data_IF_585170359485
#
_entry.id   IF_585170359485
#
_cell.length_a   1.000
_cell.length_b   1.000
_cell.length_c   1.000
_cell.angle_alpha   90.00
_cell.angle_beta   90.00
_cell.angle_gamma   90.00
#
_symmetry.space_group_name_H-M   'P 1'
#
loop_
_entity.id
_entity.type
_entity.pdbx_description
1 polymer ?
#
# COMPACT_ATOMS: atom_id res chain seq x y z
N UNK A 1 -6.87 9.06 10.12
CA UNK A 1 -6.81 7.51 10.47
C UNK A 1 -6.33 7.13 12.14
N UNK A 2 -7.40 6.01 12.28
CA UNK A 2 -6.80 5.46 13.22
C UNK A 2 -6.39 4.42 13.64
N UNK A 3 -5.05 4.07 14.26
CA UNK A 3 -4.60 2.68 14.17
C UNK A 3 -5.68 1.72 15.28
N UNK A 4 -4.96 0.47 14.79
CA UNK A 4 -6.11 -0.59 14.91
C UNK A 4 -5.11 -1.70 14.92
N UNK A 5 -5.24 -2.84 16.26
CA UNK A 5 -4.52 -4.29 16.24
C UNK A 5 -5.77 -5.17 15.28
N UNK A 6 -4.84 -6.11 14.38
CA UNK A 6 -6.21 -6.91 13.90
C UNK A 6 -6.58 -8.22 15.17
N UNK A 7 -7.32 -8.92 14.55
CA UNK A 7 -7.84 -9.98 16.04
C UNK A 7 -7.00 -10.73 16.27
N UNK A 8 -6.62 -11.16 17.33
CA UNK A 8 -6.08 -12.05 17.97
C UNK A 8 -6.35 -13.86 17.10
N UNK A 9 -7.40 -13.65 16.56
CA UNK A 9 -6.94 -14.59 15.58
C UNK A 9 -6.72 -15.32 14.49
N UNK A 10 -6.06 -13.58 14.18
CA UNK A 10 -4.91 -13.80 13.41
C UNK A 10 -3.91 -13.13 13.69
N UNK A 11 -3.44 -12.70 14.92
CA UNK A 11 -2.18 -12.98 15.57
C UNK A 11 -1.26 -14.11 15.24
N UNK A 12 -0.83 -14.51 14.41
CA UNK A 12 0.40 -15.42 15.10
C UNK A 12 1.76 -15.38 15.29
N UNK A 13 2.42 -15.97 15.16
CA UNK A 13 3.91 -15.58 15.22
C UNK A 13 4.20 -16.06 13.53
N UNK A 14 3.71 -15.93 13.04
CA UNK A 14 4.46 -16.31 11.41
C UNK A 14 3.78 -15.47 10.59
N UNK A 15 2.83 -14.03 11.28
CA UNK A 15 2.65 -12.79 11.27
C UNK A 15 3.45 -11.99 11.26
N UNK A 16 3.84 -10.84 9.87
CA UNK A 16 5.17 -10.54 9.96
C UNK A 16 4.77 -8.81 10.82
N UNK A 17 5.42 -8.17 11.42
CA UNK A 17 4.85 -7.21 12.37
C UNK A 17 4.60 -5.96 11.48
N UNK A 18 4.56 -6.00 10.34
CA UNK A 18 4.27 -4.74 9.63
C UNK A 18 2.61 -4.73 9.60
N UNK A 19 1.88 -6.13 9.57
CA UNK A 19 0.41 -6.66 9.03
C UNK A 19 0.14 -6.40 10.77
N UNK A 20 0.60 -6.74 11.77
CA UNK A 20 -0.04 -6.69 13.20
C UNK A 20 -0.96 -5.87 13.27
N UNK A 21 -0.71 -4.43 12.66
CA UNK A 21 -1.45 -3.57 13.23
C UNK A 21 -1.72 -2.69 11.44
N UNK A 22 -2.90 -2.29 11.88
CA UNK A 22 -3.26 -1.18 10.30
C UNK A 22 -3.66 0.88 10.88
N UNK A 23 -3.98 1.41 9.71
CA UNK A 23 -4.36 2.32 10.46
C UNK A 23 -5.38 2.50 9.18
N UNK A 24 -6.75 2.79 9.80
CA UNK A 24 -8.25 3.05 9.19
C UNK A 24 -8.50 4.18 9.04
N UNK A 25 -9.28 4.22 8.19
CA UNK A 25 -9.84 5.37 7.79
C UNK A 25 -11.68 5.97 7.53
N UNK A 26 -11.87 5.86 8.36
CA UNK A 26 -13.31 5.80 8.86
C UNK A 26 -14.15 6.82 7.94
N UNK A 27 -13.60 8.49 8.34
CA UNK A 27 -14.27 9.51 8.24
C UNK A 27 -14.03 9.87 6.81
N UNK A 28 -13.12 10.05 6.41
CA UNK A 28 -13.33 11.10 4.77
C UNK A 28 -13.45 10.00 3.46
N UNK A 29 -14.37 10.46 2.48
CA UNK A 29 -13.79 9.52 1.03
C UNK A 29 -12.58 9.77 0.81
N UNK A 30 -11.64 10.32 0.90
CA UNK A 30 -10.15 10.50 0.63
C UNK A 30 -9.32 10.84 1.30
N UNK A 31 -8.01 10.25 1.54
CA UNK A 31 -7.21 10.46 2.85
C UNK A 31 -5.78 9.92 2.32
N UNK A 32 -5.12 11.64 2.45
CA UNK A 32 -3.62 11.27 1.92
C UNK A 32 -2.76 11.19 2.67
N UNK A 33 -1.76 10.90 2.34
CA UNK A 33 -0.17 10.75 2.76
C UNK A 33 0.10 11.84 2.12
N UNK A 34 1.54 12.30 3.00
CA UNK A 34 2.39 13.29 2.08
C UNK A 34 4.05 12.78 2.72
N UNK A 35 4.32 12.37 1.21
CA UNK A 35 5.94 11.56 1.33
C UNK A 35 6.75 12.80 1.02
N UNK A 36 7.43 13.41 2.00
CA UNK A 36 8.08 14.21 1.72
C UNK A 36 9.32 14.20 1.99
N UNK A 37 10.89 15.34 1.88
CA UNK A 37 12.04 15.24 2.09
C UNK A 37 12.39 14.00 0.14
N UNK A 38 11.87 14.79 -0.86
CA UNK A 38 12.30 14.28 -1.66
C UNK A 38 13.03 15.11 -2.80
N UNK A 39 14.14 14.46 -3.42
CA UNK A 39 15.00 15.31 -4.13
C UNK A 39 14.05 15.37 -5.64
N UNK A 40 13.69 16.37 -6.23
CA UNK A 40 13.14 16.54 -7.78
C UNK A 40 14.22 16.09 -8.49
N UNK A 41 13.77 15.35 -9.52
CA UNK A 41 14.21 14.62 -10.56
C UNK A 41 14.89 13.17 -10.09
N UNK A 42 14.79 12.82 -8.86
CA UNK A 42 15.47 11.73 -8.16
C UNK A 42 14.46 10.55 -8.49
N UNK A 43 14.58 9.28 -8.60
CA UNK A 43 13.67 8.09 -8.42
C UNK A 43 13.21 7.47 -7.28
N UNK A 44 11.81 7.17 -6.89
CA UNK A 44 11.41 6.59 -5.68
C UNK A 44 11.01 5.76 -5.94
N UNK A 45 11.07 4.34 -5.11
CA UNK A 45 9.75 3.47 -5.04
C UNK A 45 9.24 3.43 -3.51
N UNK A 46 7.78 3.61 -4.29
CA UNK A 46 7.02 3.27 -3.16
C UNK A 46 6.15 2.00 -2.91
N UNK A 47 6.19 1.39 -1.83
CA UNK A 47 5.65 0.42 -1.47
C UNK A 47 4.24 0.08 -0.76
N UNK A 48 2.87 -0.41 -0.96
CA UNK A 48 2.12 -0.25 0.18
C UNK A 48 1.71 -1.43 0.32
N UNK A 49 1.38 -1.74 1.55
CA UNK A 49 1.56 -3.04 2.37
C UNK A 49 -0.15 -3.02 2.90
N UNK A 50 -1.19 -4.60 2.27
CA UNK A 50 -2.31 -4.54 3.10
C UNK A 50 -2.39 -5.97 3.61
N UNK A 51 -2.82 -5.93 4.98
CA UNK A 51 -3.45 -7.55 5.57
C UNK A 51 -4.59 -6.79 6.64
N UNK A 52 -5.84 -7.27 6.56
CA UNK A 52 -7.34 -7.14 7.21
C UNK A 52 -7.55 -7.15 8.17
N UNK A 53 -6.43 -8.59 8.75
CA UNK A 53 -6.96 -9.13 10.04
C UNK A 53 -8.06 -9.02 10.62
N UNK A 54 -9.06 -8.81 10.36
CA UNK A 54 -10.63 -8.23 10.60
C UNK A 54 -10.23 -7.13 11.89
N UNK A 55 -9.56 -6.44 11.72
CA UNK A 55 -9.34 -5.35 12.68
C UNK A 55 -10.70 -4.64 13.25
N UNK A 56 -11.85 -4.69 12.44
CA UNK A 56 -13.10 -4.19 12.90
C UNK A 56 -14.41 -4.96 13.23
N UNK A 57 -13.45 -6.54 13.17
CA UNK A 57 -14.58 -7.56 13.97
C UNK A 57 -15.57 -7.54 12.59
N UNK A 58 -15.50 -6.95 11.61
CA UNK A 58 -17.09 -7.35 10.47
C UNK A 58 -16.65 -8.15 9.78
N UNK A 59 -15.79 -9.26 9.74
CA UNK A 59 -15.17 -10.37 8.76
C UNK A 59 -15.70 -10.15 6.84
N UNK A 60 -15.50 -8.67 6.67
CA UNK A 60 -15.73 -8.34 5.69
C UNK A 60 -14.68 -7.35 4.91
N UNK A 61 -13.67 -8.01 4.55
CA UNK A 61 -12.11 -7.25 3.92
C UNK A 61 -12.97 -5.93 3.10
N UNK A 62 -12.90 -4.64 3.17
CA UNK A 62 -13.02 -3.51 2.67
C UNK A 62 -12.61 -3.44 1.21
N UNK A 63 -13.01 -3.10 0.11
CA UNK A 63 -13.01 -2.74 -0.94
C UNK A 63 -12.26 -1.28 -1.37
N UNK A 64 -11.73 -0.45 -1.76
CA UNK A 64 -11.54 0.63 -2.34
C UNK A 64 -9.67 1.34 -3.07
N UNK A 65 -9.59 2.43 -3.29
CA UNK A 65 -9.03 2.82 -4.27
C UNK A 65 -7.75 3.47 -3.70
N UNK A 66 -6.61 3.01 -4.31
CA UNK A 66 -5.03 3.46 -4.11
C UNK A 66 -4.99 4.37 -4.92
N UNK A 67 -4.52 5.89 -5.00
CA UNK A 67 -4.05 6.86 -5.98
C UNK A 67 -2.33 7.13 -5.16
N UNK A 68 -1.94 7.72 -7.04
CA UNK A 68 -0.72 7.97 -6.37
C UNK A 68 -0.98 9.73 -7.04
N UNK A 69 -1.03 10.37 -6.33
CA UNK A 69 -1.72 11.84 -6.48
C UNK A 69 -3.12 11.82 -7.06
N UNK A 70 -3.14 12.10 -8.48
CA UNK A 70 -4.73 12.00 -8.98
C UNK A 70 -4.47 10.57 -10.17
N UNK A 71 -3.26 9.99 -10.34
CA UNK A 71 -3.60 8.95 -11.02
C UNK A 71 -3.58 7.19 -9.90
N UNK A 72 -4.93 6.97 -10.62
CA UNK A 72 -4.90 5.36 -9.81
C UNK A 72 -3.89 4.68 -10.10
N UNK A 73 -3.06 3.95 -9.13
CA UNK A 73 -1.86 2.92 -8.77
C UNK A 73 -2.90 1.73 -8.87
N UNK A 74 -4.07 1.35 -7.64
CA UNK A 74 -4.16 0.10 -7.84
C UNK A 74 -5.68 0.44 -7.18
N UNK A 75 -6.16 -1.02 -7.72
CA UNK A 75 -7.44 -1.21 -6.37
C UNK A 75 -7.74 -2.36 -5.31
N UNK A 76 -7.45 -1.72 -4.18
CA UNK A 76 -7.24 -3.02 -3.21
C UNK A 76 -8.21 -3.44 -2.56
N UNK A 77 -8.53 -5.46 -3.40
CA UNK A 77 -9.72 -6.47 -3.15
C UNK A 77 -8.57 -7.15 -2.11
N UNK A 78 -9.06 -7.63 -1.36
CA UNK A 78 -8.54 -8.52 -0.92
C UNK A 78 -9.39 -9.65 -0.54
N UNK A 79 -8.68 -11.35 -0.54
CA UNK A 79 -9.85 -12.65 -0.69
C UNK A 79 -10.14 -13.17 0.34
N UNK A 80 -9.27 -12.41 1.78
CA UNK A 80 -9.67 -13.24 3.01
C UNK A 80 -9.17 -12.32 3.85
N UNK A 81 -9.25 -12.35 5.23
CA UNK A 81 -8.42 -11.71 6.34
C UNK A 81 -6.71 -11.86 6.34
N UNK A 82 -6.40 -13.09 5.93
CA UNK A 82 -5.23 -12.96 5.96
C UNK A 82 -4.43 -12.59 4.26
N UNK A 83 -4.72 -12.63 3.78
CA UNK A 83 -4.32 -11.99 2.21
C UNK A 83 -3.74 -10.49 2.01
N UNK A 84 -2.79 -11.04 2.10
CA UNK A 84 -1.36 -10.03 1.72
C UNK A 84 -1.14 -9.56 0.56
N UNK A 85 -1.70 -8.16 0.61
CA UNK A 85 -1.53 -7.66 -0.83
C UNK A 85 -0.54 -6.61 -0.53
N UNK A 86 0.62 -6.47 -1.44
CA UNK A 86 1.70 -5.76 -1.73
C UNK A 86 1.21 -5.47 -2.85
N UNK A 87 1.55 -3.58 -3.47
CA UNK A 87 1.81 -2.82 -4.42
C UNK A 87 2.95 -2.56 -4.39
N UNK A 88 3.62 -2.26 -5.53
CA UNK A 88 4.95 -1.44 -5.48
C UNK A 88 5.09 -0.24 -6.67
N UNK A 89 5.24 1.07 -6.55
CA UNK A 89 5.46 1.84 -8.11
C UNK A 89 6.34 2.87 -7.98
N UNK A 90 7.36 3.23 -9.15
CA UNK A 90 8.06 3.52 -9.12
C UNK A 90 8.11 5.18 -9.94
N UNK A 91 8.34 6.31 -9.39
CA UNK A 91 7.88 7.64 -9.93
C UNK A 91 9.63 8.31 -10.17
N UNK A 92 9.42 9.44 -10.35
CA UNK A 92 10.50 10.46 -10.66
C UNK A 92 9.83 11.47 -9.83
N UNK A 93 10.39 12.17 -8.90
CA UNK A 93 9.46 12.87 -8.12
C UNK A 93 9.97 14.34 -9.07
N UNK A 94 9.05 15.34 -8.74
CA UNK A 94 9.05 15.93 -9.76
C UNK A 94 8.73 17.80 -8.73
N UNK A 95 8.76 17.17 -7.54
CA UNK A 95 8.65 18.04 -6.49
C UNK A 95 8.94 17.55 -5.09
N UNK A 96 9.03 18.20 -3.84
CA UNK A 96 9.98 17.63 -2.84
C UNK A 96 8.94 16.95 -2.08
N UNK A 97 7.77 16.31 -2.53
CA UNK A 97 6.84 15.66 -2.13
C UNK A 97 5.85 14.81 -2.50
N UNK A 98 5.66 13.27 -2.44
CA UNK A 98 4.37 12.94 -3.36
C UNK A 98 3.29 12.48 -2.67
N UNK A 99 2.05 12.51 -3.02
CA UNK A 99 0.89 11.90 -2.26
C UNK A 99 0.18 10.82 -2.41
N UNK A 100 0.13 9.86 -1.28
CA UNK A 100 -0.45 8.70 -1.91
C UNK A 100 -1.96 8.57 -1.08
N UNK A 101 -2.97 8.25 -2.04
CA UNK A 101 -4.44 8.62 -1.48
C UNK A 101 -5.28 7.25 -1.66
N UNK A 102 -5.32 6.94 -0.05
CA UNK A 102 -6.62 5.92 -0.14
C UNK A 102 -8.24 6.29 -0.19
N UNK A 103 -8.91 6.04 -1.31
CA UNK A 103 -10.35 6.28 -1.52
C UNK A 103 -10.99 5.38 -1.63
N UNK A 104 -12.23 5.84 -0.59
CA UNK A 104 -13.37 5.02 -0.41
C UNK A 104 -13.77 4.71 -1.56
N UNK A 105 -14.38 3.37 -1.41
CA UNK A 105 -15.19 2.96 -2.60
C UNK A 105 -16.79 2.55 -1.23
N UNK A 106 -18.28 3.56 -2.04
CA UNK A 106 -18.99 3.08 -1.14
C UNK A 106 -18.89 3.05 -0.14
N UNK A 107 -19.56 2.54 0.89
CA UNK A 107 -19.40 2.38 1.99
C UNK A 107 -17.83 1.99 3.17
N UNK A 108 -16.72 1.25 2.21
CA UNK A 108 -15.44 0.76 2.52
C UNK A 108 -15.20 2.11 3.43
N UNK A 109 -14.05 0.87 4.44
CA UNK A 109 -13.50 1.69 5.27
C UNK A 109 -11.75 1.74 5.28
N UNK A 110 -11.27 2.69 4.14
CA UNK A 110 -9.64 2.22 3.92
C UNK A 110 -8.90 2.16 4.92
N UNK A 111 -7.90 0.98 4.66
CA UNK A 111 -6.70 0.76 5.41
C UNK A 111 -5.60 0.54 4.95
N UNK A 112 -4.32 1.00 5.68
CA UNK A 112 -3.34 0.06 4.98
C UNK A 112 -2.39 -0.20 6.63
N UNK A 113 -1.49 -1.13 6.21
CA UNK A 113 -0.82 -1.72 6.76
C UNK A 113 0.45 -1.32 6.84
N UNK A 114 1.39 -1.03 5.59
CA UNK A 114 2.34 -0.17 6.25
C UNK A 114 2.81 0.87 4.70
N UNK A 115 3.27 1.72 4.89
CA UNK A 115 3.49 2.77 3.48
C UNK A 115 5.02 2.84 3.75
N UNK A 116 6.12 2.64 2.64
CA UNK A 116 7.58 2.88 2.07
C UNK A 116 7.37 3.77 1.57
N UNK A 117 8.77 4.45 1.95
CA UNK A 117 9.30 5.60 0.48
C UNK A 117 10.91 5.06 0.76
N UNK A 118 11.13 4.85 -0.46
CA UNK A 118 12.89 4.40 -0.77
C UNK A 118 13.32 5.12 -1.80
N UNK A 119 14.32 5.85 -1.96
CA UNK A 119 15.28 5.93 -3.32
C UNK A 119 15.52 5.19 -4.00
N UNK A 120 15.72 4.80 -5.24
CA UNK A 120 15.32 3.91 -6.11
C UNK A 120 16.55 4.16 -7.06
N UNK A 121 17.68 3.18 -6.91
CA UNK A 121 18.66 3.25 -7.67
C UNK A 121 18.81 2.17 -8.84
N UNK A 122 17.75 1.24 -8.65
CA UNK A 122 17.65 -0.27 -10.18
C UNK A 122 17.52 0.57 -11.31
N UNK A 123 17.70 -0.78 -12.33
CA UNK A 123 17.68 -0.28 -13.88
C UNK A 123 16.16 0.12 -14.40
N UNK A 124 15.28 -0.18 -13.84
CA UNK A 124 13.56 0.79 -14.74
C UNK A 124 13.63 1.83 -14.41
N UNK A 125 13.26 2.79 -15.04
CA UNK A 125 13.46 4.42 -15.33
C UNK A 125 11.56 4.46 -15.81
N UNK A 126 10.50 5.14 -14.99
CA UNK A 126 9.75 5.64 -16.33
C UNK A 126 10.13 6.65 -16.98
N UNK A 127 9.31 7.07 -17.78
CA UNK A 127 9.49 7.72 -18.75
C UNK A 127 8.95 9.57 -18.14
N UNK A 128 8.85 9.89 -18.79
CA UNK A 128 8.55 11.53 -18.67
C UNK A 128 6.68 11.37 -18.28
N UNK A 129 6.70 12.36 -16.89
CA UNK A 129 5.42 12.30 -16.08
C UNK A 129 4.63 11.01 -16.18
N UNK A 130 5.42 9.78 -16.14
CA UNK A 130 4.95 8.56 -15.90
C UNK A 130 5.18 7.82 -14.88
N UNK A 131 4.82 6.72 -14.35
CA UNK A 131 5.36 5.91 -13.34
C UNK A 131 4.91 4.38 -13.72
N UNK A 132 5.91 3.47 -13.64
CA UNK A 132 5.98 2.19 -13.19
C UNK A 132 5.09 1.58 -12.15
N UNK A 133 4.24 0.82 -12.77
CA UNK A 133 3.28 -0.02 -11.76
C UNK A 133 4.32 -1.89 -11.33
N UNK A 134 4.68 -2.06 -10.58
CA UNK A 134 5.41 -3.39 -10.86
C UNK A 134 4.24 -4.58 -10.67
N UNK A 135 4.09 -5.06 -11.94
CA UNK A 135 3.07 -6.39 -11.91
C UNK A 135 3.38 -7.60 -11.21
N UNK A 136 4.45 -7.98 -11.62
CA UNK A 136 5.32 -9.05 -11.29
C UNK A 136 6.94 -8.87 -10.83
N UNK A 137 7.20 -9.79 -9.54
CA UNK A 137 8.52 -10.56 -9.97
C UNK A 137 8.61 -11.92 -9.31
N UNK A 138 9.41 -12.35 -9.90
CA UNK A 138 9.68 -13.78 -9.72
C UNK A 138 11.04 -14.29 -9.48
N UNK A 139 11.18 -15.07 -8.53
CA UNK A 139 12.26 -15.93 -8.71
C UNK A 139 12.28 -17.44 -8.86
N UNK A 140 12.65 -17.47 -9.82
CA UNK A 140 12.30 -18.93 -10.52
C UNK A 140 13.39 -20.17 -9.81
N UNK A 141 12.73 -21.14 -9.35
CA UNK A 141 13.26 -22.04 -8.85
C UNK A 141 13.54 -22.05 -7.20
N UNK A 142 12.88 -20.81 -6.66
CA UNK A 142 12.77 -20.52 -5.60
C UNK A 142 12.11 -21.76 -4.50
N UNK A 143 12.29 -22.23 -3.34
CA UNK A 143 11.88 -23.13 -2.51
C UNK A 143 11.76 -22.92 -1.51
N UNK A 144 11.05 -21.15 -1.26
CA UNK A 144 10.12 -20.51 -0.30
C UNK A 144 8.95 -19.87 -1.33
N UNK A 145 8.24 -20.22 -0.40
CA UNK A 145 7.00 -19.59 -0.98
C UNK A 145 7.17 -17.97 -0.71
N UNK A 146 6.96 -17.17 -2.25
CA UNK A 146 7.00 -15.85 -1.90
C UNK A 146 6.04 -14.91 -1.54
#
# INVERSE_FOLDING_TARGET
GVAKQISSDYLTSSVARIYQTVRSFPQYTRNCYSLGRLTSGSRYIIRASFMYGNYDGLRLAPNFDLYMGLDLWNTIQLDNETHVLRTEIIKIATSTSLSVCLLKSGNSMPFISALELRPYDGIYSPGNQSSLVTFKRIDFGSTKES
#
